data_IF_034046039636
#
_entry.id   IF_034046039636
#
_cell.length_a   1.000
_cell.length_b   1.000
_cell.length_c   1.000
_cell.angle_alpha   90.00
_cell.angle_beta   90.00
_cell.angle_gamma   90.00
#
_symmetry.space_group_name_H-M   'P 1'
#
loop_
_entity.id
_entity.type
_entity.pdbx_description
1 polymer ?
#
# COMPACT_ATOMS: atom_id res chain seq x y z
N UNK A 1 -11.55 -26.13 9.62
CA UNK A 1 -11.78 -26.20 8.04
C UNK A 1 -10.52 -26.36 7.41
N UNK A 2 -10.33 -27.42 6.41
CA UNK A 2 -8.98 -27.54 5.61
C UNK A 2 -9.32 -26.32 4.41
N UNK A 3 -7.89 -25.26 4.05
CA UNK A 3 -8.21 -25.35 3.24
C UNK A 3 -8.33 -26.02 1.59
N UNK A 4 -8.86 -25.60 0.75
CA UNK A 4 -8.64 -25.88 -0.31
C UNK A 4 -7.50 -25.98 -1.05
N UNK A 5 -6.93 -26.87 -2.28
CA UNK A 5 -5.55 -26.66 -2.82
C UNK A 5 -5.68 -25.55 -3.56
N UNK A 6 -6.93 -24.88 -4.35
CA UNK A 6 -6.59 -23.46 -4.75
C UNK A 6 -6.47 -22.31 -3.99
N UNK A 7 -6.76 -22.50 -2.57
CA UNK A 7 -6.59 -21.37 -1.60
C UNK A 7 -5.73 -21.74 -1.21
N UNK A 8 -4.84 -22.46 -1.00
CA UNK A 8 -3.29 -22.90 -0.50
C UNK A 8 -2.45 -22.55 -1.20
N UNK A 9 -2.64 -22.79 -2.74
CA UNK A 9 -1.98 -21.99 -4.04
C UNK A 9 -1.65 -20.42 -3.93
N UNK A 10 -3.08 -20.02 -3.53
CA UNK A 10 -2.93 -18.22 -3.58
C UNK A 10 -2.26 -18.00 -2.23
N UNK A 11 -2.76 -18.84 -1.26
CA UNK A 11 -1.68 -17.96 -0.11
C UNK A 11 -0.45 -17.67 -0.32
N UNK A 12 0.75 -18.91 -0.69
CA UNK A 12 1.88 -19.21 -1.07
C UNK A 12 2.00 -17.66 -1.98
N UNK A 13 1.11 -17.43 -3.08
CA UNK A 13 1.54 -16.85 -4.56
C UNK A 13 1.71 -15.07 -3.60
N UNK A 14 0.42 -15.25 -3.04
CA UNK A 14 0.62 -13.48 -2.25
C UNK A 14 1.75 -13.52 -1.31
N UNK A 15 2.07 -15.06 -0.04
CA UNK A 15 3.37 -14.65 0.38
C UNK A 15 4.87 -14.37 -0.46
N UNK A 16 4.73 -14.86 -1.67
CA UNK A 16 5.70 -14.70 -2.36
C UNK A 16 5.97 -13.53 -3.08
N UNK A 17 5.01 -12.89 -3.11
CA UNK A 17 4.56 -11.91 -3.63
C UNK A 17 5.03 -10.27 -2.79
N UNK A 18 4.75 -10.80 -1.55
CA UNK A 18 5.48 -9.66 -0.40
C UNK A 18 6.86 -9.94 0.00
N UNK A 19 7.50 -11.04 -0.51
CA UNK A 19 8.90 -10.97 -0.17
C UNK A 19 9.28 -11.04 -1.17
N UNK A 20 8.76 -10.96 -2.62
CA UNK A 20 9.51 -9.93 -3.97
C UNK A 20 9.31 -8.47 -3.40
N UNK A 21 8.41 -8.38 -3.07
CA UNK A 21 8.16 -6.15 -3.01
C UNK A 21 8.81 -6.08 -1.92
N UNK A 22 9.28 -6.30 -0.86
CA UNK A 22 10.76 -6.52 0.44
C UNK A 22 12.04 -6.92 -0.23
N UNK A 23 12.11 -7.15 -1.41
CA UNK A 23 13.76 -7.27 -1.66
C UNK A 23 14.06 -6.10 -2.16
N UNK A 24 16.02 -5.94 -2.28
CA UNK A 24 16.32 -4.38 -2.30
C UNK A 24 16.32 -3.74 -3.99
N UNK A 25 16.43 -4.75 -5.00
CA UNK A 25 15.96 -4.60 -6.16
C UNK A 25 14.49 -4.14 -6.75
N UNK A 26 13.77 -4.75 -5.87
CA UNK A 26 12.27 -4.29 -6.00
C UNK A 26 11.51 -2.96 -5.35
N UNK A 27 12.20 -2.68 -4.56
CA UNK A 27 12.68 -1.42 -3.67
C UNK A 27 13.09 -0.67 -4.53
N UNK A 28 14.45 -0.35 -4.92
CA UNK A 28 15.00 0.42 -5.81
C UNK A 28 13.86 1.05 -6.87
N UNK A 29 13.30 0.01 -7.70
CA UNK A 29 12.62 -0.24 -8.86
C UNK A 29 11.42 0.87 -8.60
N UNK A 30 10.10 0.38 -7.04
CA UNK A 30 9.28 1.27 -6.35
C UNK A 30 9.44 2.24 -6.51
N UNK A 31 11.12 2.52 -5.51
CA UNK A 31 11.21 4.11 -5.31
C UNK A 31 11.34 4.68 -6.76
N UNK A 32 11.96 3.83 -7.56
CA UNK A 32 12.33 4.97 -8.98
C UNK A 32 10.99 4.98 -10.01
N UNK A 33 9.98 4.37 -9.55
CA UNK A 33 8.62 4.01 -10.42
C UNK A 33 7.45 5.25 -9.73
N UNK A 34 7.54 4.69 -8.48
CA UNK A 34 6.16 5.68 -7.81
C UNK A 34 7.13 6.93 -7.12
N UNK A 35 8.13 6.92 -6.72
CA UNK A 35 8.61 7.90 -6.40
C UNK A 35 8.93 7.91 -4.97
N UNK A 36 8.11 7.06 -3.88
CA UNK A 36 8.46 6.99 -2.83
C UNK A 36 9.02 5.60 -1.87
N UNK A 37 9.55 5.86 -0.47
CA UNK A 37 10.41 5.23 0.26
C UNK A 37 9.41 3.98 1.14
N UNK A 38 8.22 3.77 0.43
CA UNK A 38 6.93 3.15 0.96
C UNK A 38 7.49 1.57 -0.06
N UNK A 39 7.20 0.36 0.89
CA UNK A 39 7.17 -0.75 0.40
C UNK A 39 5.62 -1.24 0.16
N UNK A 40 5.43 -1.51 -0.86
CA UNK A 40 3.80 -2.07 -1.22
C UNK A 40 4.06 -2.97 -2.80
N UNK A 41 2.81 -3.32 -2.73
CA UNK A 41 1.72 -3.94 -3.80
C UNK A 41 1.34 -3.33 -4.79
N UNK A 42 1.39 -2.18 -4.94
CA UNK A 42 0.16 -1.16 -5.32
C UNK A 42 1.56 -0.35 -6.35
N UNK A 43 0.98 0.14 -7.47
CA UNK A 43 1.70 0.91 -8.44
C UNK A 43 1.03 2.27 -8.06
N UNK A 44 0.51 2.64 -7.35
CA UNK A 44 0.10 4.07 -7.00
C UNK A 44 1.52 5.13 -6.63
N UNK A 45 1.73 5.93 -7.91
CA UNK A 45 2.71 6.71 -7.98
C UNK A 45 2.43 8.16 -6.87
N UNK A 46 3.50 8.70 -6.32
CA UNK A 46 3.32 9.70 -4.73
C UNK A 46 2.75 10.76 -6.09
N UNK A 47 2.37 11.27 -6.69
CA UNK A 47 1.82 12.31 -7.50
C UNK A 47 0.51 11.68 -7.60
N UNK A 48 0.31 10.21 -7.83
CA UNK A 48 -1.07 9.81 -7.75
C UNK A 48 -2.00 10.11 -6.26
N UNK A 49 -0.92 9.60 -5.30
CA UNK A 49 -1.37 9.77 -3.93
C UNK A 49 -1.87 11.41 -3.62
N UNK A 50 -0.86 12.03 -3.87
CA UNK A 50 -1.32 13.26 -3.48
C UNK A 50 -2.62 14.08 -4.00
N UNK A 51 -2.33 13.63 -5.58
CA UNK A 51 -3.80 14.36 -5.80
C UNK A 51 -4.82 13.57 -5.02
N UNK A 52 -5.08 11.97 -4.69
CA UNK A 52 -6.36 11.93 -3.93
C UNK A 52 -6.15 12.35 -2.04
N UNK A 53 -4.89 12.69 -1.75
CA UNK A 53 -5.86 13.56 -0.42
C UNK A 53 -5.97 15.18 -0.61
N UNK A 54 -5.95 15.62 -1.59
CA UNK A 54 -6.49 16.59 -2.23
C UNK A 54 -7.58 17.02 -2.57
N UNK A 55 -7.94 15.58 -3.50
CA UNK A 55 -9.30 15.31 -3.96
C UNK A 55 -10.43 14.99 -2.50
N UNK A 56 -9.59 14.47 -2.03
CA UNK A 56 -10.55 13.60 -0.39
C UNK A 56 -10.53 14.87 0.72
N UNK A 57 -9.94 15.76 0.03
CA UNK A 57 -9.97 16.75 1.45
C UNK A 57 -8.97 16.34 2.79
N UNK A 58 -8.38 15.87 2.47
CA UNK A 58 -7.73 14.88 4.37
C UNK A 58 -6.92 16.03 4.62
N UNK A 59 -7.23 15.88 5.95
CA UNK A 59 -6.46 17.04 6.93
C UNK A 59 -6.21 16.47 8.43
N UNK A 60 -6.02 16.66 9.82
CA UNK A 60 -5.71 16.17 10.71
C UNK A 60 -7.37 15.91 11.17
N UNK A 61 -8.06 16.01 10.58
CA UNK A 61 -9.75 15.76 11.09
C UNK A 61 -10.39 14.92 10.81
N UNK A 62 -9.50 14.03 9.46
CA UNK A 62 -10.18 13.40 8.63
C UNK A 62 -9.81 12.16 8.63
N UNK A 63 -10.90 11.39 8.85
CA UNK A 63 -10.26 9.49 8.78
C UNK A 63 -10.51 8.94 7.62
N UNK A 64 -9.34 8.17 7.08
CA UNK A 64 -9.62 7.51 6.08
C UNK A 64 -9.67 5.92 6.46
N UNK A 65 -10.23 5.11 6.11
CA UNK A 65 -10.04 3.68 5.43
C UNK A 65 -9.59 3.39 4.33
N UNK A 66 -8.72 2.46 4.04
CA UNK A 66 -8.18 1.90 2.97
C UNK A 66 -8.14 0.18 2.69
N UNK A 67 -9.02 -0.39 1.81
CA UNK A 67 -9.38 -1.86 1.44
C UNK A 67 -8.16 -2.12 1.14
N UNK A 68 -7.68 -3.24 1.37
CA UNK A 68 -6.74 -4.15 0.22
C UNK A 68 -5.42 -3.75 0.58
N UNK A 69 -5.39 -2.82 2.01
CA UNK A 69 -4.24 -1.97 2.18
C UNK A 69 -2.82 -2.65 1.91
N UNK A 70 -2.65 -4.15 1.78
CA UNK A 70 -1.06 -4.72 2.08
C UNK A 70 -0.28 -4.12 2.62
N UNK A 71 0.96 -3.33 2.16
CA UNK A 71 2.06 -3.06 2.99
C UNK A 71 1.36 -1.73 3.65
N UNK A 72 0.26 -0.85 3.17
CA UNK A 72 -0.17 0.35 3.85
C UNK A 72 0.21 1.39 2.55
N UNK A 73 0.76 1.25 1.76
CA UNK A 73 0.93 2.25 0.53
C UNK A 73 -0.60 2.38 -0.09
N UNK A 74 -1.24 3.40 -0.56
CA UNK A 74 -0.51 4.83 -0.44
C UNK A 74 -1.10 5.51 1.10
N UNK A 75 -1.67 4.47 1.88
CA UNK A 75 -2.67 5.28 3.10
C UNK A 75 -1.76 5.39 4.37
N UNK A 76 -0.24 4.87 4.88
CA UNK A 76 0.27 5.32 5.40
C UNK A 76 0.75 6.76 5.16
N UNK A 77 1.27 6.98 3.54
CA UNK A 77 2.25 7.88 3.15
C UNK A 77 0.69 9.09 2.97
N UNK A 78 -0.32 9.08 3.05
CA UNK A 78 -1.61 10.11 2.76
C UNK A 78 -1.82 10.12 4.86
N UNK A 79 -1.63 9.52 5.19
CA UNK A 79 -2.00 9.72 7.05
C UNK A 79 -0.63 10.90 7.21
N UNK A 80 0.81 10.57 7.05
CA UNK A 80 1.69 10.96 7.87
C UNK A 80 1.93 12.60 6.83
N UNK A 81 1.93 13.02 5.43
CA UNK A 81 1.21 13.63 5.10
C UNK A 81 0.10 14.98 5.05
N UNK A 82 -0.92 14.21 5.67
CA UNK A 82 -2.14 15.16 5.96
C UNK A 82 -2.62 14.62 7.50
N UNK A 83 -1.88 14.34 8.19
CA UNK A 83 -2.15 13.92 9.72
C UNK A 83 -3.65 13.12 10.01
N UNK A 84 -4.51 13.04 8.84
CA UNK A 84 -5.68 11.96 9.27
C UNK A 84 -5.06 10.66 9.55
N UNK A 85 -6.26 10.08 10.44
CA UNK A 85 -6.44 8.56 11.09
C UNK A 85 -6.77 7.90 9.90
N UNK A 86 -6.22 7.06 10.15
CA UNK A 86 -6.19 6.11 8.54
C UNK A 86 -6.44 4.69 9.43
N UNK A 87 -7.12 3.85 9.00
CA UNK A 87 -7.44 2.44 9.22
C UNK A 87 -7.04 1.66 8.14
N UNK A 88 -6.43 0.82 8.18
CA UNK A 88 -5.61 -0.45 7.05
C UNK A 88 -5.86 -1.68 7.38
N UNK A 89 -7.35 -1.93 5.88
CA UNK A 89 -7.72 -3.62 5.85
C UNK A 89 -7.07 -4.06 5.03
#
# INVERSE_FOLDING_TARGET
MKQSDKEIAQTERLENDYEVAQSRIIQKITNKVCGCGYVGSSWTTQSEAKKFSKYLKLDKNSTLLEIGAGAGWPGLYLAKQSGCHVTLL
#
